data_IF_016048510569
#
_entry.id   IF_016048510569
#
_cell.length_a   1.000
_cell.length_b   1.000
_cell.length_c   1.000
_cell.angle_alpha   90.00
_cell.angle_beta   90.00
_cell.angle_gamma   90.00
#
_symmetry.space_group_name_H-M   'P 1'
#
loop_
_entity.id
_entity.type
_entity.pdbx_description
1 polymer ?
#
# COMPACT_ATOMS: atom_id res chain seq x y z
N UNK A 1 11.87 7.39 -14.20
CA UNK A 1 11.82 5.87 -14.92
C UNK A 1 9.96 5.84 -13.69
N UNK A 2 9.63 4.60 -14.12
CA UNK A 2 8.32 4.44 -13.51
C UNK A 2 9.25 2.89 -12.36
N UNK A 3 8.75 3.02 -11.12
CA UNK A 3 9.18 2.65 -10.20
C UNK A 3 7.96 2.09 -9.28
N UNK A 4 7.87 0.63 -8.75
CA UNK A 4 6.81 0.11 -7.86
C UNK A 4 7.77 -0.20 -6.75
N UNK A 5 7.03 0.14 -5.34
CA UNK A 5 7.24 -0.04 -4.31
C UNK A 5 6.16 -1.06 -3.70
N UNK A 6 6.91 -1.97 -3.01
CA UNK A 6 5.51 -2.70 -2.62
C UNK A 6 6.13 -2.57 -0.72
N UNK A 7 5.02 -2.02 -0.50
CA UNK A 7 5.49 -1.91 1.34
C UNK A 7 4.87 -2.58 2.02
N UNK A 8 3.60 -3.19 1.82
CA UNK A 8 2.27 -4.24 2.28
C UNK A 8 1.99 -3.74 4.32
N UNK A 9 2.43 -2.34 4.22
CA UNK A 9 1.88 -2.07 5.72
C UNK A 9 1.15 -0.48 5.54
N UNK A 10 1.06 0.34 6.86
CA UNK A 10 1.08 1.68 6.35
C UNK A 10 2.12 2.43 6.49
N UNK A 11 1.75 4.03 6.20
CA UNK A 11 3.12 4.65 5.90
C UNK A 11 3.29 5.87 7.07
N UNK A 12 2.46 5.70 8.04
CA UNK A 12 2.65 6.32 9.35
C UNK A 12 3.36 5.40 10.99
N UNK A 13 3.32 5.57 11.58
CA UNK A 13 4.13 4.92 12.88
C UNK A 13 5.28 4.47 13.12
N UNK A 14 5.53 3.30 12.25
CA UNK A 14 6.79 2.57 12.80
C UNK A 14 7.74 2.99 11.88
N UNK A 15 9.09 2.69 11.81
CA UNK A 15 10.49 3.58 10.96
C UNK A 15 10.28 3.09 10.18
N UNK A 16 10.00 1.64 9.72
CA UNK A 16 9.79 1.12 8.19
C UNK A 16 8.68 1.33 7.73
N UNK A 17 7.43 1.82 8.36
CA UNK A 17 6.36 2.69 7.16
C UNK A 17 7.03 4.25 6.90
N UNK A 18 7.35 5.00 8.17
CA UNK A 18 7.91 6.48 7.29
C UNK A 18 9.19 6.32 6.66
N UNK A 19 10.11 5.27 6.80
CA UNK A 19 11.21 4.89 5.34
C UNK A 19 10.51 5.27 4.15
N UNK A 20 9.76 3.93 4.18
CA UNK A 20 9.06 3.71 2.76
C UNK A 20 8.53 4.74 2.29
N UNK A 21 7.80 5.60 2.87
CA UNK A 21 7.03 7.08 2.37
C UNK A 21 8.27 8.13 2.09
N UNK A 22 9.30 7.81 2.97
CA UNK A 22 10.16 8.98 2.39
C UNK A 22 10.38 8.83 1.66
N UNK A 23 11.19 7.35 1.33
CA UNK A 23 11.46 6.95 -0.05
C UNK A 23 11.01 6.95 -1.28
N UNK A 24 9.65 7.03 -1.35
CA UNK A 24 8.60 7.01 -1.83
C UNK A 24 8.51 9.09 -2.42
N UNK A 25 8.58 9.36 -1.36
CA UNK A 25 8.51 11.22 -1.93
C UNK A 25 10.18 11.50 -2.51
N UNK A 26 11.01 11.20 -2.11
CA UNK A 26 12.07 11.23 -2.43
C UNK A 26 12.53 10.75 -4.01
N UNK A 27 11.77 10.45 -4.39
CA UNK A 27 12.02 9.65 -5.91
C UNK A 27 11.20 10.13 -6.62
N UNK A 28 9.86 10.50 -6.23
CA UNK A 28 9.17 11.86 -7.05
C UNK A 28 9.78 12.90 -6.96
N UNK A 29 10.32 13.57 -6.45
CA UNK A 29 11.31 14.32 -6.26
C UNK A 29 12.25 14.42 -7.24
N UNK A 30 13.05 13.96 -7.10
CA UNK A 30 13.76 13.11 -8.00
C UNK A 30 13.60 13.00 -9.46
N UNK A 31 12.50 13.01 -10.04
CA UNK A 31 11.77 13.54 -11.11
C UNK A 31 11.09 11.68 -11.89
N UNK A 32 10.71 10.72 -10.71
CA UNK A 32 10.35 9.23 -11.35
C UNK A 32 8.98 9.56 -11.16
N UNK A 33 8.11 8.84 -11.50
CA UNK A 33 7.21 8.31 -11.57
C UNK A 33 6.73 6.70 -10.51
N UNK A 34 6.24 6.48 -9.45
CA UNK A 34 6.39 6.10 -8.30
C UNK A 34 4.91 5.55 -8.10
N UNK A 35 4.82 4.27 -8.22
CA UNK A 35 3.83 3.65 -7.70
C UNK A 35 3.74 2.72 -6.29
N UNK A 36 3.05 3.23 -5.37
CA UNK A 36 3.33 2.15 -3.78
C UNK A 36 2.27 2.14 -3.48
N UNK A 37 2.06 0.56 -3.44
CA UNK A 37 1.26 -0.36 -2.73
C UNK A 37 1.65 -0.50 -1.00
N UNK A 38 0.28 -0.42 -0.28
CA UNK A 38 0.58 -0.25 0.78
C UNK A 38 -0.75 -0.53 1.40
N UNK A 39 -0.78 -0.21 3.08
CA UNK A 39 -2.43 -0.79 3.65
C UNK A 39 -2.80 0.62 4.21
N UNK A 40 -1.95 1.81 3.75
CA UNK A 40 -2.27 3.17 4.30
C UNK A 40 -3.92 3.67 4.19
N UNK A 41 -4.30 3.94 4.91
CA UNK A 41 -5.85 4.15 4.41
C UNK A 41 -6.17 5.91 4.08
N UNK A 42 -5.50 6.70 4.03
CA UNK A 42 -5.13 8.21 4.11
C UNK A 42 -3.99 8.42 3.51
N UNK A 43 -3.36 8.14 2.28
CA UNK A 43 -2.52 8.66 1.65
C UNK A 43 -2.45 9.92 1.04
N UNK A 44 -3.13 10.78 1.13
CA UNK A 44 -3.81 12.13 0.57
C UNK A 44 -3.36 13.15 2.04
N UNK A 45 -3.20 12.44 3.54
CA UNK A 45 -2.88 13.12 4.57
C UNK A 45 -0.82 13.40 3.95
N UNK A 46 -0.25 13.04 2.66
CA UNK A 46 1.52 12.73 2.23
C UNK A 46 1.04 14.14 1.13
N UNK A 47 1.73 15.26 1.06
CA UNK A 47 1.06 16.08 0.19
C UNK A 47 2.00 15.89 -1.09
N UNK A 48 2.61 14.66 -1.39
CA UNK A 48 3.52 14.43 -2.65
C UNK A 48 3.08 13.10 -3.60
N UNK A 49 1.88 12.46 -2.73
CA UNK A 49 0.83 11.83 -3.56
C UNK A 49 -0.40 12.38 -4.21
N UNK A 50 0.26 12.03 -5.67
CA UNK A 50 -1.01 12.77 -6.41
C UNK A 50 -2.36 12.28 -6.96
N UNK A 51 -2.28 10.71 -6.52
CA UNK A 51 -3.74 9.68 -6.78
C UNK A 51 -3.71 8.18 -5.63
N UNK A 52 -4.84 8.03 -5.76
CA UNK A 52 -4.73 6.73 -4.79
C UNK A 52 -5.45 5.36 -5.76
N UNK A 53 -5.47 4.48 -5.44
CA UNK A 53 -6.23 3.37 -6.23
C UNK A 53 -6.99 2.02 -5.07
N UNK A 54 -7.59 2.44 -5.56
CA UNK A 54 -8.18 0.69 -4.80
C UNK A 54 -8.93 -0.10 -5.60
N UNK A 55 -9.37 -1.24 -5.53
CA UNK A 55 -10.13 -2.40 -5.96
C UNK A 55 -11.31 -2.62 -5.73
N UNK A 56 -12.41 -1.62 -6.30
CA UNK A 56 -14.04 -2.11 -5.94
C UNK A 56 -14.27 -3.16 -6.69
N UNK A 57 -14.99 -3.88 -5.96
CA UNK A 57 -15.67 -5.34 -6.66
C UNK A 57 -14.16 -6.02 -7.98
N UNK A 58 -13.43 -5.97 -7.71
CA UNK A 58 -12.32 -6.36 -8.39
C UNK A 58 -11.68 -5.86 -9.58
N UNK A 59 -12.07 -4.18 -9.80
CA UNK A 59 -11.84 -3.34 -10.81
C UNK A 59 -10.97 -1.97 -10.21
N UNK A 60 -9.82 -1.57 -10.57
CA UNK A 60 -9.01 -0.47 -10.31
C UNK A 60 -9.95 0.70 -10.25
N UNK A 61 -10.20 1.61 -9.00
CA UNK A 61 -10.67 2.97 -9.17
C UNK A 61 -9.31 3.56 -8.70
N UNK A 62 -9.59 4.35 -9.50
CA UNK A 62 -8.14 5.54 -9.37
C UNK A 62 -8.57 7.15 -8.89
N UNK A 63 -8.62 7.50 -7.75
CA UNK A 63 -9.45 9.00 -7.50
C UNK A 63 -7.64 10.16 -7.79
N UNK A 64 -7.36 10.98 -8.51
CA UNK A 64 -6.39 11.91 -9.11
C UNK A 64 -6.89 12.92 -8.08
N UNK A 65 -5.62 13.37 -6.95
CA UNK A 65 -5.36 15.18 -6.80
C UNK A 65 -5.01 15.85 -7.90
N UNK A 66 -3.89 15.33 -8.14
CA UNK A 66 -3.37 16.46 -9.28
C UNK A 66 -2.75 15.21 -10.64
N UNK A 67 -3.15 15.76 -11.94
CA UNK A 67 -3.45 15.37 -13.49
C UNK A 67 -2.26 15.76 -13.82
N UNK A 68 -0.79 15.29 -14.49
CA UNK A 68 -1.24 14.19 -14.15
C UNK A 68 -0.25 13.87 -13.58
N UNK A 69 -0.58 12.33 -12.65
CA UNK A 69 -0.21 11.60 -11.41
C UNK A 69 1.40 11.17 -11.39
N UNK A 70 2.04 11.37 -10.59
CA UNK A 70 3.82 11.28 -10.52
C UNK A 70 3.91 10.13 -9.39
N UNK A 71 2.70 10.25 -8.41
CA UNK A 71 3.12 9.26 -7.04
C UNK A 71 1.28 9.07 -6.94
N UNK A 72 1.21 7.31 -7.22
CA UNK A 72 -0.34 7.03 -6.54
C UNK A 72 0.03 5.83 -5.90
N UNK A 73 -1.01 5.89 -4.84
CA UNK A 73 -0.92 5.13 -3.86
C UNK A 73 -2.11 4.25 -3.56
N UNK A 74 -1.92 3.02 -3.42
CA UNK A 74 -2.86 1.79 -3.84
C UNK A 74 -2.74 1.08 -2.58
N UNK A 75 -3.97 0.40 -2.31
CA UNK A 75 -4.48 -0.20 -1.39
C UNK A 75 -5.39 -1.23 -2.00
N UNK A 76 -4.47 -2.56 -1.92
CA UNK A 76 -5.14 -3.78 -2.10
C UNK A 76 -6.28 -4.05 -1.02
N UNK A 77 -7.80 -4.66 -1.58
CA UNK A 77 -8.22 -5.39 -0.32
C UNK A 77 -8.09 -6.53 -0.13
N UNK A 78 -7.33 -6.45 0.87
CA UNK A 78 -6.35 -8.13 1.90
C UNK A 78 -7.93 -8.13 2.74
N UNK A 79 -8.94 -8.08 3.10
CA UNK A 79 -9.70 -7.63 4.16
C UNK A 79 -9.18 -7.06 5.16
N UNK A 80 -9.75 -7.71 6.51
CA UNK A 80 -9.39 -6.89 7.57
C UNK A 80 -8.15 -7.41 8.31
N UNK A 81 -7.31 -8.30 8.30
CA UNK A 81 -6.30 -9.79 8.79
C UNK A 81 -5.17 -8.99 7.63
N UNK A 82 -3.94 -8.23 8.87
CA UNK A 82 -2.69 -7.89 8.24
C UNK A 82 -1.94 -8.80 8.89
N UNK A 83 -1.04 -9.72 7.86
CA UNK A 83 -0.28 -10.67 8.10
C UNK A 83 1.04 -9.43 8.58
N UNK A 84 1.65 -10.11 10.12
CA UNK A 84 3.01 -9.42 10.70
C UNK A 84 3.64 -10.42 11.53
N UNK A 85 4.85 -10.06 11.20
CA UNK A 85 6.19 -10.87 12.30
C UNK A 85 6.22 -10.87 13.55
N UNK A 86 5.51 -9.19 13.83
CA UNK A 86 5.46 -8.84 15.39
C UNK A 86 4.23 -7.79 15.48
N UNK A 87 2.97 -8.58 16.21
CA UNK A 87 1.98 -7.58 16.28
C UNK A 87 2.14 -6.40 16.90
N UNK A 88 1.74 -5.32 16.30
CA UNK A 88 1.22 -3.76 16.84
C UNK A 88 -0.07 -3.57 16.53
N UNK A 89 -0.41 -2.14 16.91
CA UNK A 89 -2.01 -1.72 16.26
C UNK A 89 -2.01 -0.83 14.97
N UNK A 90 -2.31 -1.31 14.48
CA UNK A 90 -2.68 -0.66 12.59
C UNK A 90 -3.87 -0.40 12.60
N UNK A 91 -4.04 1.24 12.56
CA UNK A 91 -5.46 1.69 12.08
C UNK A 91 -6.24 0.91 11.04
N UNK A 92 -7.26 0.42 11.54
CA UNK A 92 -8.50 -0.18 10.67
C UNK A 92 -7.94 -1.60 10.25
N UNK A 93 -7.11 -2.68 10.72
CA UNK A 93 -6.72 -3.64 10.96
C UNK A 93 -6.33 -4.48 11.62
N UNK A 94 -6.97 -5.76 11.83
CA UNK A 94 -6.00 -6.95 13.18
C UNK A 94 -5.06 -7.46 12.49
N UNK A 95 -4.16 -6.96 13.33
CA UNK A 95 -2.71 -7.70 12.57
C UNK A 95 -2.54 -8.93 13.81
N UNK A 96 -2.39 -9.57 12.93
CA UNK A 96 -1.89 -11.50 13.28
C UNK A 96 -0.57 -11.70 12.89
N UNK A 97 -0.19 -12.48 13.77
CA UNK A 97 1.25 -13.16 13.40
C UNK A 97 1.21 -14.15 12.07
N UNK A 98 2.14 -14.51 11.68
CA UNK A 98 2.00 -15.28 10.80
C UNK A 98 2.10 -16.74 11.03
N UNK A 99 2.46 -17.01 12.39
CA UNK A 99 1.79 -18.67 12.88
C UNK A 99 0.59 -18.69 13.47
N UNK A 100 -0.04 -17.72 13.28
CA UNK A 100 -1.45 -17.73 13.94
C UNK A 100 -2.55 -17.50 12.41
N UNK A 101 -1.76 -17.87 11.47
CA UNK A 101 -2.75 -17.47 10.16
C UNK A 101 -3.06 -19.13 9.23
N UNK A 102 -3.80 -19.57 8.96
CA UNK A 102 -3.85 -20.47 8.19
C UNK A 102 -3.24 -20.72 6.72
N UNK A 103 -3.05 -21.53 6.35
CA UNK A 103 -2.68 -21.52 4.84
C UNK A 103 -3.88 -20.62 3.66
N UNK A 104 -4.99 -20.58 3.48
CA UNK A 104 -5.76 -20.27 3.20
C UNK A 104 -5.91 -18.64 3.10
N UNK A 105 -5.19 -18.03 5.05
CA UNK A 105 -5.58 -16.58 4.83
C UNK A 105 -4.57 -16.33 4.01
N UNK A 106 -3.01 -16.87 4.67
CA UNK A 106 -1.80 -16.40 3.74
C UNK A 106 -2.17 -16.56 2.08
N UNK A 107 -2.78 -17.49 1.18
CA UNK A 107 -2.93 -17.63 0.21
C UNK A 107 -3.97 -16.21 -0.46
N UNK A 108 -5.26 -16.00 0.54
CA UNK A 108 -5.51 -14.91 0.27
C UNK A 108 -5.13 -13.47 0.13
N UNK A 109 -4.36 -13.44 1.40
CA UNK A 109 -3.73 -12.12 1.55
C UNK A 109 -2.32 -11.96 0.45
N UNK A 110 -1.53 -12.86 -0.11
CA UNK A 110 -1.07 -13.30 -1.40
C UNK A 110 -1.76 -12.95 -2.86
N UNK A 111 -2.85 -13.43 -2.71
CA UNK A 111 -3.62 -13.51 -4.23
C UNK A 111 -3.89 -12.23 -4.42
N UNK A 112 -4.72 -11.38 -3.53
CA UNK A 112 -4.92 -10.07 -3.30
C UNK A 112 -3.76 -8.50 -3.57
N UNK A 113 -2.64 -9.16 -2.97
CA UNK A 113 -1.33 -8.01 -3.48
C UNK A 113 -0.73 -8.71 -4.92
N UNK A 114 -0.63 -9.90 -5.32
CA UNK A 114 -0.03 -10.51 -6.92
C UNK A 114 -0.77 -9.85 -7.80
N UNK A 115 -2.35 -9.87 -7.63
CA UNK A 115 -3.31 -9.45 -8.46
C UNK A 115 -3.20 -7.82 -8.60
N UNK A 116 -2.94 -6.74 -7.43
CA UNK A 116 -2.94 -5.61 -7.25
C UNK A 116 -1.55 -4.84 -8.15
N UNK A 117 -0.79 -5.83 -7.85
CA UNK A 117 0.70 -5.69 -8.45
C UNK A 117 1.36 -5.74 -9.82
N UNK A 118 0.19 -7.40 -10.37
CA UNK A 118 -0.18 -6.79 -11.42
C UNK A 118 -1.13 -6.01 -12.41
N UNK A 119 -1.79 -5.35 -11.84
CA UNK A 119 -2.92 -4.31 -12.46
C UNK A 119 -1.91 -2.88 -12.66
N UNK A 120 -1.19 -3.17 -11.97
CA UNK A 120 -0.19 -1.47 -12.06
C UNK A 120 1.26 -1.45 -12.67
#
# INVERSE_FOLDING_TARGET
MRILIFHGYLLHGTGSNVYNARLAEALVRAGHEVHLVCQDRHPFQFDWVDATGNWMSGELTVVERRSPPRATVYRPDIGDVLPVYVADVYEGATARTFPELTDDEIERYLAANVAAVRDV
#
